data_IF_130572902986
#
_entry.id   IF_130572902986
#
_cell.length_a   1.000
_cell.length_b   1.000
_cell.length_c   1.000
_cell.angle_alpha   90.00
_cell.angle_beta   90.00
_cell.angle_gamma   90.00
#
_symmetry.space_group_name_H-M   'P 1'
#
loop_
_entity.id
_entity.type
_entity.pdbx_description
1 polymer ?
#
# COMPACT_ATOMS: atom_id res chain seq x y z
N UNK A 1 11.38 -16.21 -28.62
CA UNK A 1 10.64 -16.60 -27.29
C UNK A 1 9.62 -15.22 -26.96
N UNK A 2 8.45 -14.93 -26.98
CA UNK A 2 7.74 -13.89 -26.59
C UNK A 2 7.68 -14.01 -24.76
N UNK A 3 8.24 -13.22 -24.14
CA UNK A 3 8.16 -13.48 -22.59
C UNK A 3 6.74 -12.84 -22.46
N UNK A 4 6.15 -14.52 -21.84
CA UNK A 4 4.24 -13.98 -21.87
C UNK A 4 4.36 -12.64 -20.49
N UNK A 5 3.74 -12.18 -20.73
CA UNK A 5 3.95 -10.59 -19.73
C UNK A 5 3.40 -11.19 -17.96
N UNK A 6 4.07 -10.91 -17.44
CA UNK A 6 3.11 -11.34 -16.05
C UNK A 6 2.11 -10.41 -15.32
N UNK A 7 1.69 -9.68 -16.05
CA UNK A 7 0.04 -9.04 -15.34
C UNK A 7 -1.06 -9.94 -15.89
N UNK A 8 -1.60 -9.80 -14.50
CA UNK A 8 -3.20 -10.51 -14.49
C UNK A 8 -2.91 -11.64 -15.10
N UNK A 9 -2.11 -12.54 -14.49
CA UNK A 9 -1.70 -14.05 -13.96
C UNK A 9 -2.84 -14.17 -13.11
N UNK A 10 -3.73 -15.44 -13.13
CA UNK A 10 -4.46 -16.10 -12.50
C UNK A 10 -3.34 -16.28 -11.04
N UNK A 11 -3.77 -15.76 -9.68
CA UNK A 11 -3.11 -16.47 -8.67
C UNK A 11 -3.76 -18.19 -8.43
N UNK A 12 -2.82 -18.71 -7.99
CA UNK A 12 -2.54 -20.05 -7.68
C UNK A 12 -4.12 -20.19 -6.46
N UNK A 13 -5.21 -20.70 -6.69
CA UNK A 13 -6.26 -20.79 -5.92
C UNK A 13 -6.90 -22.21 -5.79
N UNK A 14 -6.59 -23.39 -4.85
CA UNK A 14 -6.53 -22.21 -3.32
C UNK A 14 -4.80 -22.46 -3.31
N UNK A 15 -4.63 -21.32 -2.59
CA UNK A 15 -5.55 -21.16 -0.99
C UNK A 15 -5.86 -19.49 -1.36
N UNK A 16 -4.96 -18.83 -2.30
CA UNK A 16 -5.43 -17.25 -2.53
C UNK A 16 -6.82 -17.21 -3.09
N UNK A 17 -7.45 -15.86 -2.03
CA UNK A 17 -8.81 -15.49 -2.29
C UNK A 17 -8.65 -14.43 -2.66
N UNK A 18 -9.34 -13.79 -3.85
CA UNK A 18 -9.35 -12.12 -4.39
C UNK A 18 -10.13 -11.24 -3.05
N UNK A 19 -9.36 -10.30 -3.05
CA UNK A 19 -10.21 -9.08 -1.59
C UNK A 19 -11.07 -8.36 -2.18
N UNK A 20 -10.93 -8.83 -3.72
CA UNK A 20 -12.63 -8.01 -4.00
C UNK A 20 -13.91 -8.92 -4.25
N UNK A 21 -13.40 -10.15 -4.02
CA UNK A 21 -14.74 -11.08 -4.26
C UNK A 21 -15.65 -11.36 -3.12
N UNK A 22 -16.80 -11.96 -2.90
CA UNK A 22 -18.07 -11.48 -2.08
C UNK A 22 -17.16 -12.50 -0.18
N UNK A 23 -16.12 -13.49 -1.14
CA UNK A 23 -15.72 -14.45 0.46
C UNK A 23 -14.56 -13.30 1.03
N UNK A 24 -13.59 -12.70 0.15
CA UNK A 24 -12.42 -11.94 0.42
C UNK A 24 -13.18 -11.37 1.38
N UNK A 25 -14.51 -10.02 1.15
CA UNK A 25 -14.96 -9.16 1.83
C UNK A 25 -15.62 -9.68 3.30
N UNK A 26 -16.03 -10.45 3.21
CA UNK A 26 -16.50 -11.56 4.25
C UNK A 26 -15.21 -11.68 5.45
N UNK A 27 -14.40 -12.21 4.87
CA UNK A 27 -13.00 -12.00 5.69
C UNK A 27 -12.47 -11.05 6.61
N UNK A 28 -12.74 -10.09 5.63
CA UNK A 28 -11.58 -9.18 5.52
C UNK A 28 -12.95 -8.01 6.81
N UNK A 29 -14.13 -8.42 6.74
CA UNK A 29 -15.43 -7.38 7.61
C UNK A 29 -15.35 -8.43 9.14
N UNK A 30 -14.75 -10.00 9.33
CA UNK A 30 -14.82 -10.74 10.31
C UNK A 30 -13.42 -9.85 11.14
N UNK A 31 -12.43 -10.24 10.10
CA UNK A 31 -11.20 -9.42 10.53
C UNK A 31 -10.91 -8.65 11.13
N UNK A 32 -12.32 -7.51 10.51
CA UNK A 32 -12.07 -5.38 10.94
C UNK A 32 -13.37 -5.92 12.55
N UNK A 33 -14.28 -6.69 12.31
CA UNK A 33 -14.69 -6.98 13.73
C UNK A 33 -14.38 -7.44 14.90
N UNK A 34 -13.72 -8.19 14.73
CA UNK A 34 -12.53 -8.67 16.02
C UNK A 34 -11.26 -7.56 16.09
N UNK A 35 -11.32 -6.85 15.45
CA UNK A 35 -10.48 -5.46 15.77
C UNK A 35 -8.90 -5.97 15.06
N UNK A 36 -8.66 -6.67 14.63
CA UNK A 36 -7.47 -6.66 13.97
C UNK A 36 -7.14 -6.29 12.40
N UNK A 37 -8.00 -5.43 12.35
CA UNK A 37 -7.65 -4.86 11.04
C UNK A 37 -7.17 -3.14 10.71
N UNK A 38 -7.52 -2.61 11.98
CA UNK A 38 -7.39 -0.93 12.33
C UNK A 38 -5.96 -0.36 11.60
N UNK A 39 -4.82 -0.98 11.34
CA UNK A 39 -3.69 -0.95 10.80
C UNK A 39 -4.10 -0.74 8.99
N UNK A 40 -5.39 -1.36 8.86
CA UNK A 40 -5.15 -1.42 7.14
C UNK A 40 -5.83 -0.02 6.43
N UNK A 41 -6.89 1.03 7.99
CA UNK A 41 -7.35 2.50 7.03
C UNK A 41 -5.75 2.93 6.72
N UNK A 42 -4.79 2.81 7.59
CA UNK A 42 -3.90 3.81 7.90
C UNK A 42 -3.21 3.49 6.62
N UNK A 43 -3.03 1.89 5.95
CA UNK A 43 -2.12 1.45 4.94
C UNK A 43 -2.84 1.76 3.73
N UNK A 44 -4.12 1.59 3.77
CA UNK A 44 -4.63 2.08 2.08
C UNK A 44 -4.66 3.31 1.82
N UNK A 45 -4.99 4.16 2.50
CA UNK A 45 -5.06 5.69 2.23
C UNK A 45 -3.41 6.17 1.16
N UNK A 46 -2.52 5.23 1.91
CA UNK A 46 -1.22 5.42 1.14
C UNK A 46 -0.94 4.64 -0.11
N UNK A 47 -1.51 3.65 -0.47
CA UNK A 47 -1.55 2.75 -1.37
C UNK A 47 -1.02 3.51 -2.68
N UNK A 48 -0.12 2.66 -3.09
CA UNK A 48 0.83 2.83 -4.15
C UNK A 48 1.28 2.06 -4.85
N UNK A 49 1.30 2.08 -6.75
CA UNK A 49 1.30 1.22 -7.20
C UNK A 49 3.06 1.44 -7.40
N UNK A 50 4.06 0.30 -7.35
CA UNK A 50 5.27 -0.20 -8.03
C UNK A 50 5.49 0.61 -9.23
N UNK A 51 6.40 1.56 -8.89
CA UNK A 51 6.46 2.09 -10.43
C UNK A 51 7.56 1.10 -11.65
N UNK A 52 8.46 -0.04 -11.23
CA UNK A 52 8.73 -0.54 -11.42
C UNK A 52 8.85 -2.10 -11.07
N UNK A 53 8.92 -3.28 -11.90
CA UNK A 53 8.96 -5.23 -11.64
C UNK A 53 9.67 -4.94 -10.28
N UNK A 54 10.94 -4.51 -9.94
CA UNK A 54 11.56 -4.74 -9.04
C UNK A 54 11.05 -3.72 -7.74
N UNK A 55 10.64 -3.07 -7.94
CA UNK A 55 10.58 -2.07 -6.63
C UNK A 55 9.41 -2.09 -5.30
N UNK A 56 9.15 -2.92 -5.34
CA UNK A 56 8.32 -3.89 -4.81
C UNK A 56 8.75 -3.26 -3.01
N UNK A 57 9.29 -3.61 -2.75
CA UNK A 57 10.39 -3.39 -1.07
C UNK A 57 10.15 -1.55 -1.13
N UNK A 58 10.52 -0.82 -2.14
CA UNK A 58 10.30 0.11 -1.83
C UNK A 58 9.02 1.19 -1.47
N UNK A 59 8.09 0.90 -2.64
CA UNK A 59 6.46 1.24 -2.95
C UNK A 59 6.25 0.98 -0.89
N UNK A 60 6.60 -0.75 -0.80
CA UNK A 60 6.09 -1.05 0.64
C UNK A 60 6.37 -0.16 1.81
N UNK A 61 7.85 0.26 1.77
CA UNK A 61 8.64 0.90 2.38
C UNK A 61 7.87 2.58 2.57
N UNK A 62 7.66 3.00 1.46
CA UNK A 62 6.87 4.25 1.39
C UNK A 62 5.31 4.75 1.82
N UNK A 63 4.50 3.44 1.78
CA UNK A 63 2.98 2.91 2.17
C UNK A 63 3.26 3.38 3.69
N UNK A 64 4.19 2.17 4.41
CA UNK A 64 4.46 2.47 5.72
C UNK A 64 5.40 3.60 6.54
N UNK A 65 6.10 4.00 5.80
CA UNK A 65 6.46 5.59 6.09
C UNK A 65 5.51 6.19 6.25
N UNK A 66 4.77 6.69 5.54
CA UNK A 66 3.61 7.65 4.91
C UNK A 66 2.36 7.38 6.06
N UNK A 67 1.80 6.06 6.44
CA UNK A 67 1.17 5.55 7.12
C UNK A 67 1.59 5.45 8.63
N UNK A 68 2.32 5.51 8.81
CA UNK A 68 3.23 6.11 10.47
C UNK A 68 3.79 7.97 10.49
N UNK A 69 3.83 8.50 9.55
CA UNK A 69 4.14 9.62 9.45
C UNK A 69 5.42 10.02 9.87
N UNK A 70 6.22 9.10 9.39
CA UNK A 70 7.98 9.19 9.65
C UNK A 70 8.42 9.74 8.46
N UNK A 71 9.29 11.00 8.71
CA UNK A 71 10.10 11.37 8.08
C UNK A 71 11.80 10.84 8.00
N UNK A 72 11.75 9.89 6.61
CA UNK A 72 13.16 9.47 7.18
C UNK A 72 13.99 10.36 6.63
N UNK A 73 14.46 11.44 6.47
CA UNK A 73 15.22 12.68 7.13
C UNK A 73 16.00 12.80 6.06
N UNK A 74 15.65 11.98 4.94
CA UNK A 74 16.83 12.17 3.87
C UNK A 74 16.39 12.00 2.15
N UNK A 75 16.79 13.11 1.88
CA UNK A 75 16.02 13.62 0.46
C UNK A 75 16.32 12.46 -0.74
N UNK A 76 15.46 11.64 -0.87
CA UNK A 76 15.24 10.73 -2.03
C UNK A 76 15.66 11.22 -3.31
N UNK A 77 16.33 10.07 -4.40
CA UNK A 77 16.50 11.04 -5.90
C UNK A 77 15.31 10.82 -6.62
N UNK A 78 14.99 12.13 -7.22
CA UNK A 78 13.56 11.66 -8.07
C UNK A 78 12.31 12.32 -7.85
N UNK A 79 11.44 12.27 -8.87
CA UNK A 79 10.52 13.28 -8.54
C UNK A 79 9.21 12.31 -8.05
N UNK A 80 9.54 11.63 -6.89
CA UNK A 80 8.28 11.55 -6.27
C UNK A 80 8.43 11.98 -5.08
N UNK A 81 7.75 12.94 -4.58
CA UNK A 81 7.02 13.96 -3.71
C UNK A 81 6.40 13.67 -2.33
N UNK A 82 7.34 12.16 -1.65
CA UNK A 82 6.59 11.54 -0.92
C UNK A 82 7.58 11.95 1.17
N UNK A 83 8.65 12.33 0.70
CA UNK A 83 9.40 12.89 1.60
C UNK A 83 9.48 14.53 1.77
N UNK A 84 8.66 15.67 1.28
CA UNK A 84 8.83 17.22 1.19
C UNK A 84 7.63 17.69 1.85
N UNK A 85 6.63 16.41 2.18
CA UNK A 85 4.87 16.92 2.60
C UNK A 85 4.42 16.79 4.34
N UNK A 86 5.56 15.73 4.58
CA UNK A 86 5.33 15.84 6.07
C UNK A 86 5.62 17.41 7.11
N UNK A 87 6.38 18.35 6.46
CA UNK A 87 6.15 19.70 7.00
C UNK A 87 5.06 20.52 7.36
N UNK A 88 4.58 20.15 5.70
CA UNK A 88 3.46 21.17 5.57
C UNK A 88 1.98 20.70 5.41
N UNK A 89 1.65 19.33 5.64
CA UNK A 89 0.35 19.03 5.60
C UNK A 89 -0.18 18.40 7.02
N UNK A 90 0.48 18.71 7.35
CA UNK A 90 -0.06 18.71 9.03
C UNK A 90 -0.76 19.97 9.12
N UNK A 91 -0.89 20.61 8.82
CA UNK A 91 -1.54 21.68 8.69
C UNK A 91 -3.10 22.12 7.87
N UNK A 92 -3.36 21.24 7.50
CA UNK A 92 -4.84 20.85 6.27
C UNK A 92 -5.59 19.66 6.90
N UNK A 93 -5.50 18.97 8.16
CA UNK A 93 -5.73 18.16 8.63
C UNK A 93 -6.92 18.45 9.86
N UNK A 94 -6.77 20.17 10.28
CA UNK A 94 -7.24 20.71 11.03
C UNK A 94 -8.54 22.23 10.72
N UNK A 95 -8.49 22.13 9.41
CA UNK A 95 -9.53 22.93 8.86
C UNK A 95 -10.39 22.36 7.33
#
# INVERSE_FOLDING_TARGET
MTLAGLYRRALPSPPAIDFSSPEGKKIFTEALHDGNMEGFFKLISNFQTQSEPAFCGLASLAMVLNALAIDPCRIWKGNQLLIKYICHQLIKVLY
#
